data_IF_358035633412
#
_entry.id   IF_358035633412
#
_cell.length_a   1.000
_cell.length_b   1.000
_cell.length_c   1.000
_cell.angle_alpha   90.00
_cell.angle_beta   90.00
_cell.angle_gamma   90.00
#
_symmetry.space_group_name_H-M   'P 1'
#
loop_
_entity.id
_entity.type
_entity.pdbx_description
1 polymer ?
#
# COMPACT_ATOMS: atom_id res chain seq x y z
N UNK A 1 5.70 -5.53 1.31
CA UNK A 1 5.76 -5.42 0.03
C UNK A 1 5.58 -6.73 -0.67
N UNK A 2 4.68 -6.76 -2.14
CA UNK A 2 4.71 -7.54 -2.82
C UNK A 2 5.77 -8.37 -3.55
N UNK A 3 5.26 -9.58 -3.93
CA UNK A 3 6.22 -11.04 -3.79
C UNK A 3 7.32 -10.44 -5.37
N UNK A 4 6.75 -9.68 -6.24
CA UNK A 4 7.27 -9.31 -7.60
C UNK A 4 7.72 -10.39 -8.04
N UNK A 5 9.33 -10.33 -8.49
CA UNK A 5 10.21 -11.65 -9.12
C UNK A 5 9.81 -13.11 -8.30
N UNK A 6 9.44 -12.76 -7.11
CA UNK A 6 8.90 -14.43 -6.20
C UNK A 6 7.79 -15.01 -6.30
N UNK A 7 6.75 -13.90 -7.05
CA UNK A 7 5.55 -14.84 -7.28
C UNK A 7 5.17 -16.00 -7.29
N UNK A 8 6.35 -16.54 -8.40
CA UNK A 8 5.81 -17.87 -8.53
C UNK A 8 6.14 -19.19 -7.59
N UNK A 9 7.00 -18.42 -6.68
CA UNK A 9 6.73 -19.02 -4.94
C UNK A 9 5.64 -19.51 -4.48
N UNK A 10 4.36 -19.00 -4.92
CA UNK A 10 3.04 -19.09 -4.29
C UNK A 10 2.83 -19.62 -2.63
N UNK A 11 3.60 -18.51 -1.98
CA UNK A 11 3.52 -18.31 -0.44
C UNK A 11 2.78 -17.74 -0.05
N UNK A 12 1.62 -18.23 0.78
CA UNK A 12 0.28 -17.64 0.96
C UNK A 12 1.25 -15.96 2.22
N UNK A 13 0.45 -15.17 2.62
CA UNK A 13 0.86 -14.18 3.40
C UNK A 13 1.10 -14.79 4.70
N UNK A 14 -0.04 -15.75 4.96
CA UNK A 14 -0.08 -16.57 6.61
C UNK A 14 1.03 -17.32 6.57
N UNK A 15 2.08 -17.87 5.61
CA UNK A 15 2.65 -18.75 6.03
C UNK A 15 3.86 -17.92 5.98
N UNK A 16 4.17 -16.84 5.12
CA UNK A 16 5.14 -15.98 5.15
C UNK A 16 5.06 -15.17 6.49
N UNK A 17 3.90 -14.56 7.31
CA UNK A 17 4.25 -14.17 8.37
C UNK A 17 4.84 -15.54 9.95
N UNK A 18 4.35 -16.71 9.59
CA UNK A 18 4.42 -17.99 10.38
C UNK A 18 6.10 -18.16 10.16
N UNK A 19 6.61 -18.20 9.17
CA UNK A 19 8.52 -18.45 8.87
C UNK A 19 8.91 -17.20 9.85
N UNK A 20 8.58 -15.98 9.12
CA UNK A 20 8.74 -14.67 10.08
C UNK A 20 8.88 -14.84 11.60
N UNK A 21 7.76 -15.77 12.02
CA UNK A 21 7.73 -15.09 13.66
C UNK A 21 8.77 -16.41 14.23
N UNK A 22 8.84 -17.56 13.59
CA UNK A 22 9.70 -18.66 13.98
C UNK A 22 11.22 -18.16 13.91
N UNK A 23 11.40 -17.96 12.73
CA UNK A 23 12.74 -17.52 12.20
C UNK A 23 13.04 -16.50 13.83
N UNK A 24 12.67 -15.27 13.96
CA UNK A 24 13.16 -14.66 14.84
C UNK A 24 12.66 -14.82 15.78
N UNK A 25 11.92 -15.35 16.32
CA UNK A 25 11.40 -15.70 17.75
C UNK A 25 10.24 -14.79 18.28
N UNK A 26 9.19 -14.42 17.36
CA UNK A 26 8.74 -13.32 17.10
C UNK A 26 6.93 -13.38 17.55
N UNK A 27 5.80 -12.62 17.36
CA UNK A 27 4.93 -12.61 17.54
C UNK A 27 4.51 -11.97 16.09
N UNK A 28 3.16 -12.43 15.28
CA UNK A 28 2.86 -11.94 14.10
C UNK A 28 2.35 -10.30 14.18
N UNK A 29 1.82 -9.46 15.38
CA UNK A 29 1.42 -8.64 15.77
C UNK A 29 2.22 -7.18 15.96
N UNK A 30 3.81 -8.29 15.74
CA UNK A 30 5.14 -7.34 16.20
C UNK A 30 5.80 -7.06 14.58
N UNK A 31 5.12 -7.85 13.97
CA UNK A 31 5.13 -7.61 12.18
C UNK A 31 4.65 -6.21 11.43
N UNK A 32 4.94 -5.52 11.09
CA UNK A 32 4.43 -4.40 10.43
C UNK A 32 4.71 -4.36 8.71
N UNK A 33 3.33 -4.88 7.75
CA UNK A 33 3.25 -4.41 6.50
C UNK A 33 3.25 -3.16 6.60
N UNK A 34 3.74 -2.79 5.23
CA UNK A 34 4.34 -1.41 5.02
C UNK A 34 3.77 -1.18 3.05
N UNK A 35 3.12 0.02 3.02
CA UNK A 35 2.58 0.26 1.64
C UNK A 35 3.75 1.57 1.21
N UNK A 36 4.36 1.47 0.63
CA UNK A 36 5.08 2.80 -0.06
C UNK A 36 5.61 2.39 -1.64
N UNK A 37 6.09 3.67 -2.13
CA UNK A 37 6.78 3.59 -3.92
C UNK A 37 8.02 4.16 -3.73
N UNK A 38 8.91 4.28 -4.51
CA UNK A 38 10.15 4.88 -4.59
C UNK A 38 9.35 6.37 -5.59
N UNK A 39 8.38 6.68 -6.19
CA UNK A 39 8.15 7.48 -7.11
C UNK A 39 7.52 8.83 -5.80
N UNK A 40 7.30 8.36 -4.41
CA UNK A 40 6.82 9.27 -3.44
C UNK A 40 7.62 8.69 -2.21
N UNK A 41 8.75 9.11 -2.45
CA UNK A 41 10.01 8.94 -0.96
C UNK A 41 9.37 9.60 0.01
N UNK A 42 9.89 9.55 1.12
CA UNK A 42 9.62 9.75 2.66
C UNK A 42 8.00 9.62 3.29
N UNK A 43 6.89 8.78 2.22
CA UNK A 43 5.49 8.39 3.00
C UNK A 43 5.67 6.98 2.39
N UNK A 44 5.14 6.42 3.80
CA UNK A 44 4.72 5.25 4.10
C UNK A 44 3.71 4.92 4.70
N UNK A 45 2.90 4.12 4.49
CA UNK A 45 1.62 3.73 5.12
C UNK A 45 1.45 2.10 5.85
N UNK A 46 1.68 2.53 7.06
CA UNK A 46 2.01 0.94 8.12
C UNK A 46 0.09 0.58 8.10
N UNK A 47 0.34 -0.87 8.24
CA UNK A 47 -0.39 -1.35 8.68
C UNK A 47 -1.15 -1.70 10.26
N UNK A 48 -1.74 -1.37 10.75
CA UNK A 48 -2.56 -1.42 11.94
C UNK A 48 -2.64 -2.81 12.54
N UNK A 49 -3.04 -3.25 13.65
CA UNK A 49 -3.41 -4.72 13.78
C UNK A 49 -4.27 -5.41 13.16
N UNK A 50 -5.46 -4.75 12.59
CA UNK A 50 -6.83 -5.38 11.77
C UNK A 50 -6.19 -5.06 10.37
N UNK A 51 -5.02 -5.02 10.12
CA UNK A 51 -4.15 -5.19 8.67
C UNK A 51 -5.03 -4.00 7.67
N UNK A 52 -4.88 -2.59 8.27
CA UNK A 52 -5.35 -1.88 7.74
C UNK A 52 -4.42 -0.13 7.80
N UNK A 53 -3.92 -0.01 6.19
CA UNK A 53 -3.01 1.04 6.15
C UNK A 53 -3.31 2.26 6.20
N UNK A 54 -3.21 3.09 7.09
CA UNK A 54 -3.53 3.96 8.05
C UNK A 54 -2.47 5.35 6.87
N UNK A 55 -3.15 6.66 6.55
CA UNK A 55 -2.61 7.92 6.01
C UNK A 55 -2.15 8.66 7.24
N UNK A 56 -0.97 9.38 6.82
CA UNK A 56 -0.69 10.65 7.58
C UNK A 56 -0.92 11.24 7.73
N UNK A 57 -1.07 12.52 8.70
CA UNK A 57 -1.76 13.77 9.10
C UNK A 57 -1.25 14.82 7.99
N UNK A 58 -0.61 14.57 7.10
CA UNK A 58 0.14 15.62 5.99
C UNK A 58 0.09 14.52 4.52
N UNK A 59 -0.51 13.62 4.74
CA UNK A 59 -0.82 13.22 2.89
C UNK A 59 -2.37 12.26 3.11
N UNK A 60 -2.53 12.48 2.21
CA UNK A 60 -3.52 11.88 1.28
C UNK A 60 -3.93 10.58 0.59
N UNK A 61 -4.66 10.44 0.42
CA UNK A 61 -4.94 9.25 -0.32
C UNK A 61 -6.47 9.34 -1.18
N UNK A 62 -6.86 9.09 -2.65
CA UNK A 62 -8.41 8.94 -3.25
C UNK A 62 -8.02 7.64 -3.67
N UNK A 63 -9.27 6.77 -4.33
CA UNK A 63 -9.21 5.71 -4.80
C UNK A 63 -10.37 6.09 -6.42
N UNK A 64 -9.10 6.05 -7.16
CA UNK A 64 -10.07 6.06 -8.52
C UNK A 64 -10.34 5.24 -9.51
N UNK A 65 -11.36 5.33 -10.01
CA UNK A 65 -12.06 4.87 -10.87
C UNK A 65 -11.24 4.81 -11.92
N UNK A 66 -10.81 3.24 -12.67
CA UNK A 66 -9.77 3.18 -14.00
C UNK A 66 -9.99 3.33 -15.29
N UNK A 67 -11.37 3.47 -15.12
CA UNK A 67 -12.20 4.54 -16.52
C UNK A 67 -12.42 5.46 -16.52
N UNK A 68 -12.68 6.55 -15.55
CA UNK A 68 -14.05 7.65 -15.58
C UNK A 68 -12.27 8.62 -14.71
N UNK A 69 -11.76 8.33 -14.16
CA UNK A 69 -10.77 8.81 -13.44
C UNK A 69 -11.43 9.84 -12.17
N UNK A 70 -12.87 9.22 -11.95
CA UNK A 70 -13.80 10.13 -10.77
C UNK A 70 -12.72 9.22 -9.24
N UNK A 71 -13.57 10.07 -8.65
CA UNK A 71 -13.49 9.07 -7.03
C UNK A 71 -14.08 7.72 -7.19
N UNK A 72 -13.80 7.08 -6.29
CA UNK A 72 -14.74 6.17 -5.89
C UNK A 72 -15.56 6.37 -4.51
N UNK A 73 -16.48 5.24 -4.28
CA UNK A 73 -16.66 5.63 -2.99
C UNK A 73 -16.15 4.22 -2.16
N UNK A 74 -16.31 4.73 -0.52
CA UNK A 74 -15.88 3.85 0.26
C UNK A 74 -16.09 2.38 -0.33
N UNK A 75 -15.45 1.19 -0.15
CA UNK A 75 -15.11 -0.25 -0.04
C UNK A 75 -15.10 -0.79 -1.60
N UNK A 76 -15.16 0.10 -2.78
CA UNK A 76 -15.00 0.20 -3.92
C UNK A 76 -13.25 0.46 -4.17
N UNK A 77 -13.00 -0.97 -4.99
CA UNK A 77 -11.89 -1.00 -5.83
C UNK A 77 -11.63 -0.25 -6.61
N UNK A 78 -10.08 0.82 -6.48
CA UNK A 78 -10.25 1.58 -8.00
C UNK A 78 -8.37 1.69 -7.75
N UNK A 79 -7.88 2.86 -8.30
CA UNK A 79 -6.61 2.98 -8.84
C UNK A 79 -6.30 3.90 -7.18
N UNK A 80 -5.13 3.49 -6.88
CA UNK A 80 -4.48 4.28 -5.52
C UNK A 80 -3.65 5.60 -6.22
N UNK A 81 -4.02 6.80 -5.90
CA UNK A 81 -3.78 8.08 -6.14
C UNK A 81 -3.34 8.64 -4.65
N UNK A 82 -2.04 8.80 -4.86
CA UNK A 82 -1.50 8.96 -3.13
C UNK A 82 -0.77 10.88 -3.20
N UNK A 83 -1.29 11.52 -2.18
CA UNK A 83 -0.97 12.52 -2.24
C UNK A 83 0.00 13.23 -0.86
N UNK A 84 0.95 13.72 -1.24
CA UNK A 84 2.06 14.18 0.21
C UNK A 84 2.82 15.36 -0.27
N UNK A 85 3.01 16.21 0.46
CA UNK A 85 3.78 17.51 0.23
C UNK A 85 4.98 17.56 0.05
N UNK A 86 5.69 15.98 1.05
CA UNK A 86 6.77 16.11 1.18
C UNK A 86 8.07 15.95 0.14
N UNK A 87 7.69 15.18 -1.28
CA UNK A 87 8.81 15.70 -2.23
C UNK A 87 8.67 17.21 -2.80
N UNK A 88 9.60 17.54 -3.10
CA UNK A 88 10.02 18.47 -3.16
C UNK A 88 11.16 18.96 -4.32
N UNK A 89 11.95 17.61 -4.51
CA UNK A 89 12.85 17.90 -5.77
C UNK A 89 12.30 17.14 -7.26
N UNK A 90 11.11 16.67 -7.31
CA UNK A 90 10.12 16.30 -8.31
C UNK A 90 8.97 16.43 -8.28
N UNK A 91 8.22 16.06 -9.37
CA UNK A 91 6.92 16.72 -9.12
C UNK A 91 6.11 15.44 -8.62
N UNK A 92 6.42 14.66 -7.27
CA UNK A 92 5.71 13.69 -6.68
C UNK A 92 4.23 13.99 -5.99
N UNK A 93 4.30 15.07 -6.16
CA UNK A 93 3.18 15.55 -4.92
C UNK A 93 1.61 14.75 -4.90
N UNK A 94 1.25 14.44 -6.25
CA UNK A 94 0.32 13.75 -6.04
C UNK A 94 0.50 12.92 -7.53
N UNK A 95 0.62 11.44 -7.41
CA UNK A 95 0.74 10.61 -8.12
C UNK A 95 -0.34 9.57 -7.70
N UNK A 96 -0.58 8.93 -9.41
CA UNK A 96 -1.33 8.34 -9.78
C UNK A 96 -0.74 6.65 -10.14
N UNK A 97 -0.69 5.97 -9.10
CA UNK A 97 -0.22 4.50 -9.01
C UNK A 97 -0.90 3.43 -10.13
N UNK A 98 -0.09 2.42 -10.31
CA UNK A 98 -0.66 0.96 -11.05
C UNK A 98 -1.11 0.30 -10.15
N UNK A 99 -1.25 0.67 -8.72
CA UNK A 99 -2.02 -0.45 -7.79
C UNK A 99 -3.47 0.19 -7.89
N UNK A 100 -4.08 -1.28 -7.12
CA UNK A 100 -5.30 -0.90 -6.94
C UNK A 100 -5.37 -1.48 -5.15
N UNK A 101 -6.51 -0.44 -5.20
CA UNK A 101 -7.11 -0.62 -3.60
C UNK A 101 -8.54 0.21 -3.21
N UNK A 102 -8.58 -0.41 -2.13
CA UNK A 102 -10.09 0.68 -1.37
C UNK A 102 -10.07 1.16 -0.56
N UNK A 103 -10.99 2.09 -0.23
CA UNK A 103 -10.74 3.36 0.98
C UNK A 103 -11.94 2.27 1.88
N UNK A 104 -11.32 2.02 3.05
CA UNK A 104 -12.72 1.05 3.82
C UNK A 104 -13.04 1.63 4.76
N UNK A 105 -13.04 2.99 5.09
CA UNK A 105 -12.99 4.02 6.22
C UNK A 105 -12.63 5.28 6.62
N UNK A 106 -13.36 5.96 7.54
CA UNK A 106 -12.52 7.48 7.69
C UNK A 106 -12.74 7.75 9.32
N UNK A 107 -12.09 7.60 9.98
CA UNK A 107 -12.04 7.94 11.28
C UNK A 107 -12.44 6.93 12.49
N UNK A 108 -13.09 5.94 11.60
CA UNK A 108 -13.71 4.69 12.83
C UNK A 108 -12.91 2.99 12.56
N UNK A 109 -11.85 3.06 12.38
CA UNK A 109 -11.05 2.35 12.53
C UNK A 109 -11.16 1.51 13.51
N UNK A 110 -11.17 0.29 13.70
CA UNK A 110 -11.27 -0.16 15.30
C UNK A 110 -9.89 -0.37 16.05
N UNK A 111 -9.12 0.12 15.39
CA UNK A 111 -7.47 0.32 16.34
C UNK A 111 -7.39 2.03 16.71
N UNK A 112 -8.33 2.70 16.92
CA UNK A 112 -8.66 3.86 17.37
C UNK A 112 -7.93 5.05 16.42
N UNK A 113 -7.31 4.63 15.66
CA UNK A 113 -6.19 6.11 14.38
C UNK A 113 -7.35 6.28 14.05
N UNK A 114 -7.49 7.93 13.84
CA UNK A 114 -7.89 8.75 12.92
C UNK A 114 -7.58 9.04 11.75
N UNK A 115 -8.36 9.51 10.83
CA UNK A 115 -8.17 9.89 9.42
C UNK A 115 -8.25 8.66 8.55
N UNK A 116 -8.29 8.79 7.15
CA UNK A 116 -8.39 7.53 5.99
C UNK A 116 -7.82 6.44 6.32
N UNK A 117 -8.18 5.49 6.11
CA UNK A 117 -7.47 3.98 5.97
C UNK A 117 -7.67 3.26 5.06
N UNK A 118 -6.95 1.97 4.22
CA UNK A 118 -7.47 1.61 3.30
C UNK A 118 -6.76 0.43 2.74
N UNK A 119 -7.08 -0.51 2.33
CA UNK A 119 -6.18 -1.82 1.34
C UNK A 119 -5.98 -1.53 0.49
N UNK A 120 -4.69 -2.07 0.17
CA UNK A 120 -3.80 -2.52 -1.40
C UNK A 120 -4.71 -3.69 -1.30
N UNK A 121 -5.33 -3.79 -2.60
CA UNK A 121 -6.14 -5.15 -3.20
C UNK A 121 -4.56 -6.23 -4.01
N UNK A 122 -4.60 -5.39 -5.32
CA UNK A 122 -3.06 -5.88 -6.12
C UNK A 122 -2.83 -5.03 -7.08
N UNK A 123 -1.81 -5.24 -7.47
CA UNK A 123 -0.89 -4.42 -8.96
C UNK A 123 -1.78 -4.63 -10.19
N UNK A 124 -1.89 -3.52 -10.95
CA UNK A 124 -2.16 -3.61 -12.70
C UNK A 124 -1.27 -4.80 -12.97
N UNK A 125 -2.47 -5.71 -14.00
CA UNK A 125 -1.69 -6.48 -15.13
C UNK A 125 -0.75 -6.11 -15.67
N UNK A 126 -1.05 -4.76 -16.06
CA UNK A 126 -0.26 -3.86 -17.19
C UNK A 126 1.31 -3.58 -16.96
N UNK A 127 1.09 -3.51 -15.18
CA UNK A 127 2.17 -2.57 -14.67
C UNK A 127 3.37 -3.42 -14.97
N UNK A 128 4.62 -2.99 -15.07
CA UNK A 128 5.93 -3.49 -15.20
C UNK A 128 6.28 -4.25 -13.41
N UNK A 129 6.96 -5.05 -13.66
CA UNK A 129 6.83 -6.01 -12.44
C UNK A 129 9.00 -6.19 -12.11
N UNK A 130 8.54 -4.89 -12.21
CA UNK A 130 10.33 -4.02 -11.75
C UNK A 130 10.46 -3.96 -10.35
N UNK A 131 11.64 -4.38 -9.37
CA UNK A 131 11.84 -4.52 -8.44
C UNK A 131 12.56 -3.26 -8.26
N UNK A 132 12.98 -2.96 -6.51
CA UNK A 132 13.59 -2.10 -6.63
C UNK A 132 15.31 -2.52 -6.25
N UNK A 133 16.14 -2.58 -7.50
CA UNK A 133 17.33 -3.03 -7.42
C UNK A 133 17.27 -3.66 -8.87
N UNK A 134 16.50 -3.68 -9.79
CA UNK A 134 16.27 -4.16 -11.27
C UNK A 134 17.55 -3.22 -11.50
N UNK A 135 18.88 -4.22 -12.88
CA UNK A 135 19.01 -3.61 -13.00
C UNK A 135 18.69 -3.66 -14.86
N UNK A 136 18.63 -2.07 -15.36
CA UNK A 136 18.31 -2.28 -16.57
C UNK A 136 19.26 -2.61 -17.89
N UNK A 137 19.02 -4.07 -18.11
CA UNK A 137 19.68 -4.71 -19.25
C UNK A 137 19.57 -4.36 -20.29
#
# INVERSE_FOLDING_TARGET
GGWKKLADLNISREEFYQEICEFFNTEKNKIMDIYGMTEQLGTIYPDCEFGNKHVSAYSDIIIRNPLTLKNEEIGKSGLIQLISPIPHSYPGISILSDDFGHLEGIDDCSCGRKGKYFRFDKRSESADLKGCGDTID
#
